data_IF_353880835099
#
_entry.id   IF_353880835099
#
_cell.length_a   1.000
_cell.length_b   1.000
_cell.length_c   1.000
_cell.angle_alpha   90.00
_cell.angle_beta   90.00
_cell.angle_gamma   90.00
#
_symmetry.space_group_name_H-M   'P 1'
#
loop_
_entity.id
_entity.type
_entity.pdbx_description
1 polymer ?
#
# COMPACT_ATOMS: atom_id res chain seq x y z
N UNK A 1 6.49 4.56 75.74
CA UNK A 1 7.41 4.31 74.30
C UNK A 1 6.38 4.14 73.19
N UNK A 2 5.30 5.61 72.15
CA UNK A 2 4.86 5.02 71.27
C UNK A 2 4.59 6.19 70.51
N UNK A 3 5.39 6.19 69.47
CA UNK A 3 5.57 7.06 68.83
C UNK A 3 4.45 7.44 67.41
N UNK A 4 4.18 8.63 67.97
CA UNK A 4 2.94 9.05 67.36
C UNK A 4 3.11 9.46 65.99
N UNK A 5 2.84 8.33 64.84
CA UNK A 5 2.85 8.79 63.48
C UNK A 5 1.80 10.35 62.97
N UNK A 6 2.62 11.47 62.57
CA UNK A 6 1.89 11.74 62.26
C UNK A 6 0.99 12.24 60.92
N UNK A 7 -0.39 12.05 60.68
CA UNK A 7 -1.24 12.19 59.69
C UNK A 7 -0.68 12.50 58.52
N UNK A 8 -0.39 14.03 58.25
CA UNK A 8 0.52 14.62 57.46
C UNK A 8 1.76 14.09 56.72
N UNK A 9 2.62 13.36 57.32
CA UNK A 9 3.50 12.25 57.01
C UNK A 9 2.50 11.16 56.29
N UNK A 10 1.76 10.79 56.12
CA UNK A 10 0.90 9.82 55.74
C UNK A 10 0.35 10.57 54.27
N UNK A 11 -0.03 11.37 54.49
CA UNK A 11 -0.50 12.50 53.18
C UNK A 11 0.53 12.69 52.29
N UNK A 12 1.57 13.36 52.36
CA UNK A 12 2.53 13.38 52.04
C UNK A 12 3.78 12.29 51.11
N UNK A 13 3.66 11.34 51.83
CA UNK A 13 3.81 9.69 51.09
C UNK A 13 3.18 9.35 49.85
N UNK A 14 1.93 9.17 50.55
CA UNK A 14 0.77 9.26 49.06
C UNK A 14 1.07 10.16 47.92
N UNK A 15 1.10 10.61 48.70
CA UNK A 15 1.24 12.03 47.36
C UNK A 15 2.52 12.08 46.38
N UNK A 16 3.27 11.88 47.34
CA UNK A 16 4.63 11.79 46.37
C UNK A 16 4.57 9.89 45.51
N UNK A 17 3.78 9.35 46.00
CA UNK A 17 3.76 7.92 45.51
C UNK A 17 2.62 8.02 44.29
N UNK A 18 1.74 8.51 44.42
CA UNK A 18 0.56 8.92 43.23
C UNK A 18 1.69 10.40 42.19
N UNK A 19 2.79 10.90 42.63
CA UNK A 19 3.37 11.90 41.25
C UNK A 19 4.58 10.67 41.07
N UNK A 20 4.85 9.78 41.43
CA UNK A 20 5.98 9.01 41.05
C UNK A 20 4.88 8.00 40.01
N UNK A 21 3.93 7.35 40.49
CA UNK A 21 3.24 6.53 39.49
C UNK A 21 2.75 7.10 38.31
N UNK A 22 2.46 8.70 38.49
CA UNK A 22 2.52 9.27 37.53
C UNK A 22 3.13 9.32 36.01
N UNK A 23 4.36 9.58 36.38
CA UNK A 23 5.48 10.13 35.87
C UNK A 23 5.90 8.73 35.30
N UNK A 24 5.81 7.45 35.66
CA UNK A 24 6.11 6.19 35.45
C UNK A 24 5.26 5.88 34.30
N UNK A 25 3.61 6.36 34.44
CA UNK A 25 3.06 5.97 33.25
C UNK A 25 3.38 6.81 32.14
N UNK A 26 3.80 7.80 31.98
CA UNK A 26 4.22 9.15 31.12
C UNK A 26 5.43 8.52 30.49
N UNK A 27 6.41 7.73 31.22
CA UNK A 27 7.69 6.88 30.86
C UNK A 27 6.64 6.19 29.71
N UNK A 28 6.26 5.18 30.35
CA UNK A 28 5.96 3.63 29.79
C UNK A 28 5.07 4.48 28.76
N UNK A 29 4.47 5.69 28.27
CA UNK A 29 3.78 5.83 27.21
C UNK A 29 4.05 6.55 25.90
N UNK A 30 5.83 6.17 25.97
CA UNK A 30 6.73 7.10 24.93
C UNK A 30 6.97 6.08 24.35
N UNK A 31 7.06 4.77 25.03
CA UNK A 31 8.38 3.70 24.60
C UNK A 31 7.28 2.44 23.42
N UNK A 32 5.96 2.99 23.50
CA UNK A 32 5.42 1.66 22.20
C UNK A 32 4.38 2.69 21.62
N UNK A 33 5.00 2.83 20.07
CA UNK A 33 3.76 3.18 18.89
C UNK A 33 4.11 1.89 18.19
N UNK A 34 4.15 0.44 18.83
CA UNK A 34 4.28 -0.49 18.48
C UNK A 34 2.65 -1.07 18.85
N UNK A 35 1.69 -0.58 18.99
CA UNK A 35 0.43 -1.37 20.05
C UNK A 35 -0.84 -0.21 18.58
N UNK A 36 -0.14 1.00 17.64
CA UNK A 36 -1.05 1.37 17.28
C UNK A 36 -1.09 1.00 15.88
N UNK A 37 -0.50 0.07 15.49
CA UNK A 37 -0.42 -0.19 14.05
C UNK A 37 -0.96 -2.13 13.80
N UNK A 38 -1.58 -2.31 15.04
CA UNK A 38 -2.41 -3.80 15.28
C UNK A 38 -3.37 -3.46 14.17
N UNK A 39 -3.62 -3.05 13.47
CA UNK A 39 -5.31 -3.95 12.17
C UNK A 39 -5.52 -4.90 12.99
N UNK A 40 -7.01 -4.60 13.57
CA UNK A 40 -8.22 -5.41 13.57
C UNK A 40 -8.09 -5.88 12.14
N UNK A 41 -7.56 -6.86 11.73
CA UNK A 41 -8.06 -7.38 10.29
C UNK A 41 -9.51 -8.39 10.58
N UNK A 42 -9.88 -7.95 10.12
CA UNK A 42 -11.20 -8.30 9.61
C UNK A 42 -10.92 -9.85 9.47
N UNK A 43 -11.60 -11.46 10.09
CA UNK A 43 -11.72 -12.50 9.41
C UNK A 43 -12.10 -12.57 7.97
N UNK A 44 -11.26 -12.46 6.78
CA UNK A 44 -11.55 -12.76 5.35
C UNK A 44 -10.48 -11.67 4.91
N UNK A 45 -9.98 -10.90 5.24
CA UNK A 45 -8.72 -9.49 4.76
C UNK A 45 -7.14 -11.14 4.24
N UNK A 46 -7.87 -11.46 2.82
CA UNK A 46 -6.93 -12.24 2.45
C UNK A 46 -5.48 -10.96 2.02
N UNK A 47 -4.32 -12.01 2.12
CA UNK A 47 -3.39 -11.24 1.87
C UNK A 47 -2.90 -10.14 0.97
N UNK A 48 -3.33 -8.92 1.63
CA UNK A 48 -3.04 -7.72 0.61
C UNK A 48 -1.73 -7.23 0.90
N UNK A 49 -1.31 -7.57 0.03
CA UNK A 49 0.62 -7.70 -0.08
C UNK A 49 0.86 -5.90 0.01
N UNK A 50 0.00 -4.87 -0.69
CA UNK A 50 0.21 -3.53 -0.30
C UNK A 50 -0.28 -3.70 0.96
N UNK A 51 -0.80 -4.16 2.04
CA UNK A 51 -1.44 -3.69 3.17
C UNK A 51 0.10 -4.07 4.19
N UNK A 52 0.79 -4.85 3.61
CA UNK A 52 1.92 -5.42 4.31
C UNK A 52 3.34 -4.56 4.09
N UNK A 53 3.29 -3.78 2.46
CA UNK A 53 4.76 -3.17 2.17
C UNK A 53 4.90 -1.94 2.80
N UNK A 54 6.46 -1.65 3.16
CA UNK A 54 6.78 -0.39 3.83
C UNK A 54 6.01 0.96 3.19
N UNK A 55 5.48 1.01 1.63
CA UNK A 55 4.65 2.02 0.83
C UNK A 55 3.38 1.52 1.25
N UNK A 56 2.60 0.55 2.04
CA UNK A 56 1.55 0.23 1.39
C UNK A 56 0.23 0.90 1.62
N UNK A 57 -0.15 1.99 2.74
CA UNK A 57 -1.13 2.61 2.90
C UNK A 57 -1.61 3.59 2.43
N UNK A 58 -0.23 4.60 1.94
CA UNK A 58 0.01 5.77 0.91
C UNK A 58 0.09 5.54 -0.23
N UNK A 59 0.32 3.98 -0.56
CA UNK A 59 0.58 3.68 -2.15
C UNK A 59 -0.69 3.41 -2.77
N UNK A 60 -1.28 2.65 -1.57
CA UNK A 60 -2.80 2.28 -2.52
C UNK A 60 -3.73 3.46 -2.99
N UNK A 61 -3.74 4.32 -1.57
CA UNK A 61 -4.80 5.68 -1.99
C UNK A 61 -3.84 6.38 -3.06
N UNK A 62 -2.72 6.41 -3.27
CA UNK A 62 -1.90 7.23 -4.13
C UNK A 62 -2.12 6.98 -5.52
N UNK A 63 -1.83 5.46 -5.61
CA UNK A 63 -2.48 4.62 -6.53
C UNK A 63 -3.81 4.77 -7.65
N UNK A 64 -4.70 4.66 -5.87
CA UNK A 64 -6.20 5.27 -6.36
C UNK A 64 -6.58 6.25 -7.04
N UNK A 65 -5.75 7.32 -6.40
CA UNK A 65 -6.12 8.48 -7.10
C UNK A 65 -5.58 9.07 -8.39
N UNK A 66 -4.02 8.46 -8.61
CA UNK A 66 -3.58 8.26 -9.89
C UNK A 66 -4.39 7.60 -10.89
N UNK A 67 -4.27 6.14 -10.51
CA UNK A 67 -5.25 5.59 -11.39
C UNK A 67 -6.35 6.34 -11.61
N UNK A 68 -7.32 7.19 -10.98
CA UNK A 68 -8.72 8.19 -11.52
C UNK A 68 -7.55 9.56 -12.43
N UNK A 69 -6.45 9.77 -11.74
CA UNK A 69 -5.86 10.71 -12.64
C UNK A 69 -5.45 10.47 -14.25
N UNK A 70 -4.95 9.30 -14.30
CA UNK A 70 -4.13 8.03 -15.34
C UNK A 70 -5.11 7.72 -16.17
N UNK A 71 -6.43 7.18 -15.50
CA UNK A 71 -7.36 6.45 -16.31
C UNK A 71 -8.25 7.71 -16.94
N UNK A 72 -7.56 8.74 -17.62
CA UNK A 72 -8.52 9.53 -18.73
C UNK A 72 -8.70 8.41 -19.71
N UNK A 73 -9.83 8.80 -19.83
CA UNK A 73 -10.97 7.79 -20.91
C UNK A 73 -10.31 6.51 -21.64
N UNK A 74 -10.45 5.43 -21.32
CA UNK A 74 -9.57 4.20 -21.54
C UNK A 74 -10.12 4.33 -23.25
N UNK A 75 -11.29 4.98 -23.82
CA UNK A 75 -11.84 5.27 -25.06
C UNK A 75 -10.67 6.00 -25.88
N UNK A 76 -10.24 7.34 -24.93
CA UNK A 76 -9.70 8.55 -25.22
C UNK A 76 -8.59 7.66 -26.75
N UNK A 77 -9.08 8.21 -27.68
CA UNK A 77 -7.97 8.20 -29.36
C UNK A 77 -6.77 8.81 -28.77
N UNK A 78 -6.65 9.69 -28.23
CA UNK A 78 -5.53 10.55 -28.05
C UNK A 78 -4.18 9.11 -27.15
N UNK A 79 -4.84 8.54 -26.12
CA UNK A 79 -3.72 7.69 -25.46
C UNK A 79 -3.24 6.13 -26.25
N UNK A 80 -4.33 5.63 -27.23
CA UNK A 80 -3.86 4.71 -28.20
C UNK A 80 -2.64 4.61 -28.67
N UNK A 81 -1.63 3.62 -28.86
CA UNK A 81 -0.47 3.02 -29.27
C UNK A 81 -0.64 1.84 -30.22
N UNK A 82 -0.46 1.79 -31.56
CA UNK A 82 -0.56 0.21 -32.35
C UNK A 82 0.58 -0.27 -31.55
N UNK A 83 0.42 -1.51 -32.02
CA UNK A 83 1.54 -2.48 -31.20
C UNK A 83 2.90 -2.80 -32.56
N UNK A 84 4.21 -2.61 -31.32
CA UNK A 84 5.06 -2.93 -32.45
C UNK A 84 6.77 -3.17 -32.12
N UNK A 85 7.10 -3.85 -32.69
CA UNK A 85 8.37 -4.21 -32.35
C UNK A 85 9.71 -3.51 -31.56
N UNK A 86 9.84 -4.01 -30.44
CA UNK A 86 10.76 -2.94 -29.83
C UNK A 86 12.26 -3.87 -29.92
N UNK A 87 12.57 -5.24 -29.96
CA UNK A 87 13.72 -5.87 -30.33
C UNK A 87 13.31 -7.48 -30.36
N UNK A 88 13.96 -8.56 -31.01
CA UNK A 88 14.21 -9.69 -30.93
C UNK A 88 12.56 -10.20 -30.96
N UNK A 89 11.70 -10.64 -29.70
CA UNK A 89 10.99 -11.01 -29.26
C UNK A 89 9.82 -10.43 -28.28
N UNK A 90 10.10 -9.11 -28.36
CA UNK A 90 9.64 -8.39 -26.95
C UNK A 90 8.99 -7.56 -28.31
N UNK A 91 7.61 -7.30 -27.85
CA UNK A 91 6.65 -6.27 -28.47
C UNK A 91 6.02 -5.23 -27.53
N UNK A 92 5.96 -4.09 -27.75
CA UNK A 92 5.19 -2.95 -27.10
C UNK A 92 3.53 -3.24 -27.16
N UNK A 93 2.88 -3.45 -26.61
CA UNK A 93 1.31 -3.54 -26.56
C UNK A 93 0.48 -2.32 -25.69
N UNK A 94 1.03 -1.28 -24.67
CA UNK A 94 0.43 -1.22 -23.99
C UNK A 94 0.16 0.72 -24.58
N UNK A 95 -0.15 1.55 -23.65
CA UNK A 95 -0.67 2.88 -24.30
C UNK A 95 -0.04 4.07 -23.80
N UNK A 96 0.11 5.18 -24.06
CA UNK A 96 1.27 6.29 -24.22
C UNK A 96 1.40 6.42 -22.78
N UNK A 97 0.62 6.66 -22.12
CA UNK A 97 1.10 6.68 -20.16
C UNK A 97 1.33 5.51 -19.80
N UNK A 98 1.11 4.57 -20.00
CA UNK A 98 1.16 3.04 -19.24
C UNK A 98 1.96 1.75 -20.21
N UNK A 99 2.88 1.64 -19.88
CA UNK A 99 3.94 0.54 -20.66
C UNK A 99 2.92 -0.90 -20.28
N UNK A 100 2.95 -1.97 -21.51
CA UNK A 100 2.87 -3.14 -21.41
C UNK A 100 3.66 -4.11 -22.82
N UNK A 101 4.12 -4.93 -22.50
CA UNK A 101 5.03 -5.47 -23.21
C UNK A 101 4.76 -7.25 -23.17
N UNK A 102 4.64 -7.64 -24.73
CA UNK A 102 4.48 -9.07 -25.52
C UNK A 102 5.86 -9.63 -25.34
N UNK A 103 5.98 -10.75 -25.05
CA UNK A 103 7.11 -11.82 -25.72
C UNK A 103 6.86 -12.97 -25.92
N UNK A 104 7.14 -13.11 -27.47
CA UNK A 104 6.82 -14.29 -28.07
C UNK A 104 7.84 -15.09 -27.62
N UNK A 105 7.29 -16.44 -27.54
CA UNK A 105 8.01 -18.00 -27.53
C UNK A 105 7.53 -19.04 -28.21
N UNK A 106 7.58 -20.00 -28.93
CA UNK A 106 7.51 -20.93 -29.42
C UNK A 106 6.60 -21.98 -28.46
N UNK A 107 6.39 -21.88 -26.97
CA UNK A 107 6.04 -22.38 -26.15
C UNK A 107 4.21 -21.68 -25.77
N UNK A 108 4.16 -20.19 -26.26
CA UNK A 108 3.46 -19.44 -26.29
C UNK A 108 3.86 -17.94 -26.15
N UNK A 109 2.82 -17.10 -25.30
CA UNK A 109 2.54 -15.47 -24.85
C UNK A 109 3.11 -15.65 -23.26
N UNK A 110 4.24 -14.14 -23.27
CA UNK A 110 4.22 -13.50 -22.22
C UNK A 110 3.82 -12.00 -21.72
N UNK A 111 2.77 -11.82 -20.84
CA UNK A 111 2.63 -10.46 -21.07
C UNK A 111 3.32 -9.92 -19.99
N UNK A 112 3.84 -8.99 -20.07
CA UNK A 112 4.07 -8.09 -18.93
C UNK A 112 3.51 -6.97 -18.80
N UNK A 113 3.04 -6.90 -17.49
CA UNK A 113 1.79 -5.71 -17.46
C UNK A 113 0.51 -5.51 -18.08
N UNK A 114 -0.38 -5.33 -17.29
CA UNK A 114 -2.15 -5.68 -18.27
C UNK A 114 -2.28 -3.76 -18.02
N UNK A 115 -1.99 -2.87 -18.01
CA UNK A 115 -2.45 -1.41 -17.88
C UNK A 115 -3.55 -1.31 -16.84
N UNK A 116 -4.54 -0.62 -17.00
CA UNK A 116 -5.76 -0.35 -16.14
C UNK A 116 -6.75 -1.54 -16.77
N UNK A 117 -7.54 -1.48 -15.48
CA UNK A 117 -8.62 -2.39 -15.63
C UNK A 117 -9.82 -2.05 -16.88
N UNK A 118 -9.87 -0.69 -17.06
CA UNK A 118 -10.43 -0.27 -18.25
C UNK A 118 -10.03 0.35 -19.76
N UNK A 119 -8.47 -0.30 -19.55
CA UNK A 119 -8.02 -0.25 -20.56
C UNK A 119 -7.60 -1.88 -21.35
N UNK A 120 -8.14 -3.06 -21.02
CA UNK A 120 -7.56 -4.07 -20.92
C UNK A 120 -8.07 -4.56 -22.69
N UNK A 121 -8.96 -4.10 -23.01
CA UNK A 121 -9.83 -4.58 -24.65
C UNK A 121 -8.32 -3.97 -25.31
N UNK A 122 -8.39 -2.47 -25.10
CA UNK A 122 -7.12 -2.11 -26.10
C UNK A 122 -5.62 -2.68 -26.21
N UNK A 123 -5.47 -3.36 -24.61
CA UNK A 123 -4.01 -4.19 -24.86
C UNK A 123 -4.38 -5.97 -25.29
N UNK A 124 -5.89 -6.19 -25.42
CA UNK A 124 -6.05 -7.18 -26.10
C UNK A 124 -6.26 -6.87 -27.87
N UNK A 125 -6.74 -6.01 -27.85
CA UNK A 125 -6.83 -6.04 -29.69
C UNK A 125 -4.73 -5.62 -29.85
N UNK A 126 -4.24 -4.58 -29.33
CA UNK A 126 -3.09 -5.19 -29.74
C UNK A 126 -2.11 -6.41 -29.66
N UNK A 127 -2.66 -7.42 -29.08
CA UNK A 127 -2.35 -8.47 -28.94
C UNK A 127 -2.50 -9.17 -30.10
N UNK A 128 -4.33 -9.13 -30.20
CA UNK A 128 -4.59 -9.66 -31.49
C UNK A 128 -4.32 -9.80 -32.70
N UNK A 129 -3.70 -8.02 -32.69
CA UNK A 129 -3.09 -7.87 -33.89
C UNK A 129 -1.29 -8.20 -34.00
N UNK A 130 -0.80 -8.32 -33.40
CA UNK A 130 0.88 -9.41 -33.31
C UNK A 130 0.20 -11.08 -33.28
N UNK A 131 -0.63 -11.83 -33.23
CA UNK A 131 -0.92 -12.92 -32.85
C UNK A 131 -1.81 -13.34 -33.89
N UNK A 132 -1.30 -14.03 -35.27
CA UNK A 132 -2.38 -14.19 -36.10
C UNK A 132 -2.33 -16.21 -36.34
#
# INVERSE_FOLDING_TARGET
MAASFSTNSIMDVKRKVKTFSTLVALLIGIVSPVQAQRGRGEPGDRFRWENQAPWGVAHGAAIAEAVKLMATDPTDPSLRVGPFKIFDNVYYIGMKNVSAFLVTTTDGLVLRDATFPTSAELTLDNVRKLVK
#
